data_IF_124017824790
#
_entry.id   IF_124017824790
#
_cell.length_a   1.000
_cell.length_b   1.000
_cell.length_c   1.000
_cell.angle_alpha   90.00
_cell.angle_beta   90.00
_cell.angle_gamma   90.00
#
_symmetry.space_group_name_H-M   'P 1'
#
loop_
_entity.id
_entity.type
_entity.pdbx_description
1 polymer ?
#
# COMPACT_ATOMS: atom_id res chain seq x y z
N UNK A 1 6.24 -7.23 -9.98
CA UNK A 1 5.20 -7.55 -11.21
C UNK A 1 4.82 -6.00 -12.17
N UNK A 2 4.02 -5.20 -10.99
CA UNK A 2 3.59 -4.13 -11.91
C UNK A 2 4.72 -3.16 -12.17
N UNK A 3 6.03 -2.77 -11.12
CA UNK A 3 6.87 -2.13 -11.82
C UNK A 3 7.86 -2.54 -13.13
N UNK A 4 7.21 -3.75 -13.59
CA UNK A 4 8.09 -4.46 -14.75
C UNK A 4 7.18 -4.65 -15.78
N UNK A 5 5.81 -3.93 -15.90
CA UNK A 5 4.95 -3.80 -16.68
C UNK A 5 4.74 -2.52 -17.03
N UNK A 6 5.08 -1.61 -15.84
CA UNK A 6 5.28 0.34 -16.22
C UNK A 6 6.48 0.06 -17.33
N UNK A 7 7.82 -0.09 -17.09
CA UNK A 7 8.77 -0.42 -17.91
C UNK A 7 8.71 -0.40 -19.43
N UNK A 8 7.90 -2.32 -19.52
CA UNK A 8 8.21 -2.76 -20.72
C UNK A 8 6.70 -1.35 -21.39
N UNK A 9 5.66 -1.26 -20.86
CA UNK A 9 4.56 0.13 -21.13
C UNK A 9 5.57 1.07 -21.85
N UNK A 10 6.27 2.01 -21.07
CA UNK A 10 7.11 2.96 -21.34
C UNK A 10 7.81 2.52 -22.60
N UNK A 11 8.82 1.58 -22.52
CA UNK A 11 9.37 0.60 -23.72
C UNK A 11 8.45 0.95 -25.25
N UNK A 12 7.32 0.63 -24.96
CA UNK A 12 6.31 0.52 -25.67
C UNK A 12 6.10 2.18 -26.58
N UNK A 13 5.87 2.70 -25.26
CA UNK A 13 5.68 4.22 -25.80
C UNK A 13 7.08 5.21 -26.67
N UNK A 14 8.45 4.66 -26.07
CA UNK A 14 8.88 5.35 -26.71
C UNK A 14 8.91 4.73 -28.37
N UNK A 15 9.07 3.45 -28.51
CA UNK A 15 9.07 2.55 -29.57
C UNK A 15 7.79 3.39 -30.84
N UNK A 16 6.24 3.82 -29.93
CA UNK A 16 5.75 3.97 -30.94
C UNK A 16 5.76 5.70 -31.17
N UNK A 17 6.30 6.53 -30.26
CA UNK A 17 7.25 7.74 -30.70
C UNK A 17 8.03 7.74 -32.27
N UNK A 18 8.92 7.25 -31.68
CA UNK A 18 10.04 6.53 -32.69
C UNK A 18 8.90 6.39 -34.08
N UNK A 19 8.17 5.24 -34.23
CA UNK A 19 7.01 4.86 -35.51
C UNK A 19 6.62 6.23 -35.91
N UNK A 20 6.42 7.24 -35.38
CA UNK A 20 5.50 8.35 -35.33
C UNK A 20 6.54 9.61 -36.24
N UNK A 21 7.36 9.56 -35.38
CA UNK A 21 8.57 10.56 -36.04
C UNK A 21 9.41 10.12 -37.44
N UNK A 22 9.68 8.67 -37.61
CA UNK A 22 9.38 8.62 -39.09
C UNK A 22 8.60 7.76 -39.97
N UNK A 23 7.79 8.28 -39.46
CA UNK A 23 6.49 7.82 -40.67
C UNK A 23 6.76 8.66 -42.14
N UNK A 24 6.43 7.93 -43.12
CA UNK A 24 6.93 8.25 -44.41
C UNK A 24 5.43 9.33 -44.72
N UNK A 25 5.35 11.04 -45.02
CA UNK A 25 4.81 11.58 -45.45
C UNK A 25 4.10 11.63 -46.67
N UNK A 26 4.43 10.59 -47.29
CA UNK A 26 4.42 10.65 -49.22
C UNK A 26 3.37 9.68 -49.13
N UNK A 27 2.96 8.27 -48.26
CA UNK A 27 2.82 7.44 -47.92
C UNK A 27 0.89 7.92 -48.04
N UNK A 28 0.71 7.29 -49.02
CA UNK A 28 -0.96 7.68 -49.92
C UNK A 28 -2.00 6.94 -48.30
N UNK A 29 -1.19 6.39 -47.03
CA UNK A 29 -2.36 6.23 -46.19
C UNK A 29 -1.73 7.68 -44.66
N UNK A 30 -0.78 7.64 -45.46
CA UNK A 30 -0.38 8.97 -44.13
C UNK A 30 -1.09 8.90 -42.91
N UNK A 31 -2.17 9.89 -43.19
CA UNK A 31 -3.04 10.72 -41.84
C UNK A 31 -3.65 9.48 -41.34
N UNK A 32 -3.85 8.23 -41.97
CA UNK A 32 -4.45 6.75 -41.41
C UNK A 32 -3.65 6.48 -40.74
N UNK A 33 -2.35 6.21 -40.85
CA UNK A 33 -1.24 5.34 -40.21
C UNK A 33 -0.96 6.46 -38.61
N UNK A 34 -0.78 7.31 -39.49
CA UNK A 34 -0.26 8.58 -38.31
C UNK A 34 -1.31 8.88 -37.02
N UNK A 35 -2.84 8.93 -37.66
CA UNK A 35 -3.85 8.51 -36.59
C UNK A 35 -3.77 7.25 -35.73
N UNK A 36 -3.81 6.39 -36.34
CA UNK A 36 -3.46 4.61 -35.32
C UNK A 36 -2.54 4.92 -34.28
N UNK A 37 -1.51 5.75 -35.07
CA UNK A 37 0.04 5.54 -34.28
C UNK A 37 -0.38 6.38 -32.65
N UNK A 38 -1.08 7.34 -33.35
CA UNK A 38 -1.40 9.21 -32.28
C UNK A 38 -1.92 8.50 -30.48
N UNK A 39 -3.27 7.46 -31.68
CA UNK A 39 -4.67 7.10 -31.03
C UNK A 39 -4.05 5.89 -29.93
N UNK A 40 -2.97 4.98 -30.36
CA UNK A 40 -2.01 3.79 -29.32
C UNK A 40 -1.39 4.44 -28.59
N UNK A 41 -0.90 5.30 -28.93
CA UNK A 41 0.31 6.16 -27.98
C UNK A 41 -0.87 6.79 -27.25
N UNK A 42 -1.53 7.45 -27.63
CA UNK A 42 -2.90 8.09 -25.88
C UNK A 42 -3.26 7.47 -25.09
N UNK A 43 -3.29 6.04 -25.41
CA UNK A 43 -3.75 4.71 -25.03
C UNK A 43 -2.91 4.29 -24.12
N UNK A 44 -1.42 4.41 -24.38
CA UNK A 44 -0.22 4.02 -23.83
C UNK A 44 -0.03 4.68 -22.86
N UNK A 45 -0.37 6.15 -22.70
CA UNK A 45 -0.17 7.27 -21.46
C UNK A 45 -0.89 6.69 -20.98
N UNK A 46 -2.35 6.70 -21.00
CA UNK A 46 -3.19 6.48 -20.25
C UNK A 46 -3.10 5.01 -19.06
N UNK A 47 -2.68 4.14 -19.68
CA UNK A 47 -2.35 2.82 -19.06
C UNK A 47 -1.27 2.81 -18.39
N UNK A 48 -0.36 3.63 -18.53
CA UNK A 48 0.94 4.20 -17.60
C UNK A 48 0.48 4.87 -16.75
N UNK A 49 -0.56 5.46 -16.31
CA UNK A 49 -0.90 6.32 -15.38
C UNK A 49 -2.00 5.55 -14.55
N UNK A 50 -2.72 4.99 -15.37
CA UNK A 50 -3.10 3.48 -14.51
C UNK A 50 -2.28 2.37 -13.67
N UNK A 51 -1.22 2.61 -14.44
CA UNK A 51 -0.50 1.17 -13.62
C UNK A 51 -0.28 1.94 -12.32
N UNK A 52 0.36 3.49 -12.63
CA UNK A 52 1.17 4.06 -11.93
C UNK A 52 0.57 4.18 -10.40
N UNK A 53 -0.20 4.54 -10.83
CA UNK A 53 -1.58 4.66 -9.34
C UNK A 53 -1.77 3.70 -8.73
N UNK A 54 -2.10 2.38 -9.26
CA UNK A 54 -2.29 1.30 -8.79
C UNK A 54 -1.33 0.94 -7.71
N UNK A 55 -0.05 1.17 -8.33
CA UNK A 55 1.50 0.93 -7.54
C UNK A 55 1.54 2.09 -6.47
N UNK A 56 0.72 3.15 -6.78
CA UNK A 56 0.93 4.17 -5.01
C UNK A 56 -0.09 3.34 -4.28
N UNK A 57 -0.80 2.99 -4.38
CA UNK A 57 -2.19 2.26 -3.78
C UNK A 57 -1.41 0.75 -3.19
N UNK A 58 -1.12 0.39 -3.71
CA UNK A 58 -0.14 -1.24 -3.44
C UNK A 58 0.66 -0.93 -2.44
N UNK A 59 2.01 -0.09 -2.94
CA UNK A 59 2.52 0.33 -1.45
C UNK A 59 1.58 1.01 -0.36
N UNK A 60 1.02 1.60 -0.53
CA UNK A 60 0.62 2.09 0.78
C UNK A 60 -0.13 1.36 1.55
N UNK A 61 -0.87 0.01 1.05
CA UNK A 61 -1.57 -0.88 1.88
C UNK A 61 -0.53 -1.64 2.07
N UNK A 62 0.59 -1.81 1.54
CA UNK A 62 1.64 -2.77 2.11
C UNK A 62 2.31 -1.52 3.27
N UNK A 63 2.32 -0.93 3.72
CA UNK A 63 3.02 0.20 4.21
C UNK A 63 1.99 0.04 5.49
N UNK A 64 1.04 0.08 5.30
CA UNK A 64 -0.49 -0.06 6.62
C UNK A 64 0.13 -2.12 7.12
N UNK A 65 -0.01 -2.76 6.33
CA UNK A 65 0.11 -4.24 6.69
C UNK A 65 1.53 -4.48 7.69
N UNK A 66 2.61 -3.44 6.58
CA UNK A 66 3.54 -3.42 7.67
C UNK A 66 3.48 -3.00 8.94
N UNK A 67 3.56 -1.88 8.96
CA UNK A 67 3.07 -0.87 10.41
C UNK A 67 1.89 -1.66 11.07
N UNK A 68 0.97 -2.29 11.12
CA UNK A 68 0.22 -3.20 12.16
C UNK A 68 0.89 -4.43 12.62
N UNK A 69 1.46 -4.99 11.58
CA UNK A 69 2.52 -6.35 11.97
C UNK A 69 3.62 -5.64 12.61
N UNK A 70 4.15 -4.67 12.87
CA UNK A 70 5.30 -4.05 13.91
C UNK A 70 3.80 -3.82 14.98
N UNK A 71 2.85 -3.35 14.79
CA UNK A 71 2.66 -3.34 16.67
C UNK A 71 2.13 -4.39 16.64
N UNK A 72 1.52 -5.31 16.31
CA UNK A 72 1.50 -7.17 16.95
C UNK A 72 2.95 -7.81 17.46
N UNK A 73 3.84 -7.79 16.73
CA UNK A 73 4.95 -7.96 17.31
C UNK A 73 5.56 -7.24 18.23
N UNK A 74 5.37 -6.04 18.37
CA UNK A 74 5.74 -5.17 20.09
C UNK A 74 4.89 -5.77 21.03
N UNK A 75 3.32 -5.98 20.94
CA UNK A 75 2.73 -6.35 21.80
C UNK A 75 3.13 -7.78 22.43
N UNK A 76 3.16 -8.86 21.59
CA UNK A 76 3.74 -9.73 21.18
C UNK A 76 5.19 -10.27 22.17
N UNK A 77 5.93 -9.59 21.90
CA UNK A 77 7.04 -9.37 22.92
C UNK A 77 7.25 -8.68 24.15
N UNK A 78 6.12 -8.21 24.86
CA UNK A 78 5.55 -7.85 25.74
C UNK A 78 4.86 -8.38 26.52
N UNK A 79 4.15 -9.08 25.60
CA UNK A 79 3.18 -10.55 27.08
C UNK A 79 4.16 -11.96 26.93
N UNK A 80 5.29 -11.93 26.02
CA UNK A 80 6.48 -12.89 26.40
C UNK A 80 7.18 -12.59 27.43
N UNK A 81 7.61 -11.24 27.59
CA UNK A 81 8.39 -10.69 28.59
C UNK A 81 7.93 -10.02 29.90
N UNK A 82 6.30 -10.29 30.00
CA UNK A 82 5.45 -9.53 30.69
C UNK A 82 6.01 -9.62 32.09
N UNK A 83 6.16 -11.16 32.87
CA UNK A 83 6.47 -11.51 34.18
C UNK A 83 7.47 -11.24 34.61
N UNK A 84 8.59 -11.12 33.47
CA UNK A 84 9.95 -10.39 34.12
C UNK A 84 9.67 -9.19 34.18
N UNK A 85 8.98 -7.65 33.12
CA UNK A 85 9.01 -6.48 33.24
C UNK A 85 8.42 -6.14 34.53
N UNK A 86 7.26 -6.91 34.39
CA UNK A 86 6.68 -6.46 35.79
C UNK A 86 6.87 -6.62 37.05
N UNK A 87 8.16 -7.63 37.17
CA UNK A 87 8.75 -7.91 38.46
C UNK A 87 10.08 -6.87 38.87
N UNK A 88 10.39 -6.42 37.87
CA UNK A 88 11.30 -5.16 37.62
C UNK A 88 10.89 -4.04 38.09
N UNK A 89 9.66 -3.44 37.68
CA UNK A 89 8.70 -2.04 37.47
C UNK A 89 8.56 -1.88 38.64
N UNK A 90 8.59 -0.81 38.64
CA UNK A 90 7.63 -0.05 40.26
C UNK A 90 6.21 0.08 39.95
N UNK A 91 5.87 0.48 41.72
CA UNK A 91 4.39 0.76 41.36
C UNK A 91 4.06 1.80 40.36
N UNK A 92 4.70 2.88 40.26
CA UNK A 92 3.91 4.14 39.03
C UNK A 92 4.10 2.98 37.84
N UNK A 93 4.72 2.40 37.49
CA UNK A 93 4.95 2.51 35.75
C UNK A 93 4.16 1.13 35.99
N UNK A 94 4.15 0.09 37.09
CA UNK A 94 3.03 -0.61 36.47
C UNK A 94 1.31 -0.50 36.78
N UNK A 95 1.45 0.39 37.25
CA UNK A 95 -0.16 1.53 36.98
C UNK A 95 0.03 2.55 35.70
N UNK A 96 1.16 3.03 35.32
CA UNK A 96 0.70 3.60 33.67
C UNK A 96 0.85 2.51 33.17
N UNK A 97 1.65 1.05 33.38
CA UNK A 97 1.41 -0.04 32.21
C UNK A 97 -0.35 -0.43 31.58
N UNK A 98 -0.63 -0.48 33.43
CA UNK A 98 -2.09 -1.47 33.26
C UNK A 98 -3.51 -0.17 32.75
N UNK A 99 -2.71 1.07 33.10
CA UNK A 99 -3.90 2.45 32.43
C UNK A 99 -3.52 2.42 30.99
N UNK A 100 -2.41 1.99 30.29
CA UNK A 100 -2.31 2.08 28.79
C UNK A 100 -3.05 0.87 28.53
N UNK A 101 -3.55 -0.08 29.07
CA UNK A 101 -3.78 -1.55 28.59
C UNK A 101 -4.89 -1.37 28.84
N UNK A 102 -5.75 -0.64 29.44
CA UNK A 102 -7.45 -0.77 29.92
C UNK A 102 -8.25 0.37 28.93
N UNK A 103 -8.56 -0.38 28.08
CA UNK A 103 -9.53 0.21 27.09
C UNK A 103 -11.07 1.10 28.30
N UNK A 104 -11.67 0.27 28.61
CA UNK A 104 -12.99 0.66 28.78
C UNK A 104 -12.84 0.04 30.29
N UNK A 105 -13.52 0.16 31.40
CA UNK A 105 -13.46 0.00 32.78
C UNK A 105 -15.42 -0.08 32.67
N UNK A 106 -16.30 -1.09 32.80
CA UNK A 106 -17.62 -1.25 33.21
C UNK A 106 -17.80 -2.19 34.49
N UNK A 107 -18.59 -0.98 35.20
CA UNK A 107 -19.03 -1.76 36.63
C UNK A 107 -21.24 -2.11 36.61
N UNK A 108 -20.99 -3.30 36.62
CA UNK A 108 -22.64 -3.80 37.06
C UNK A 108 -22.84 -3.79 38.02
N UNK A 109 -23.89 -3.22 38.71
CA UNK A 109 -25.05 -3.49 40.07
C UNK A 109 -25.52 -4.42 40.39
N UNK A 110 -25.83 -5.29 39.15
CA UNK A 110 -25.60 -6.21 39.67
C UNK A 110 -25.03 -7.76 38.90
N UNK A 111 -25.12 -9.11 39.25
CA UNK A 111 -24.24 -10.13 38.73
C UNK A 111 -24.53 -10.67 37.24
N UNK A 112 -23.83 -10.25 36.36
CA UNK A 112 -24.36 -10.85 35.04
C UNK A 112 -24.72 -12.64 34.74
N UNK A 113 -25.04 -13.19 33.93
CA UNK A 113 -25.68 -14.41 33.69
C UNK A 113 -23.82 -15.30 33.58
N UNK A 114 -23.26 -14.43 33.31
CA UNK A 114 -21.95 -14.90 32.75
C UNK A 114 -20.62 -14.76 33.89
N UNK A 115 -21.34 -14.36 35.29
CA UNK A 115 -20.49 -14.38 36.16
C UNK A 115 -19.32 -13.13 36.39
N UNK A 116 -19.60 -12.07 35.33
CA UNK A 116 -19.09 -10.48 35.60
C UNK A 116 -19.81 -9.49 36.35
#
# INVERSE_FOLDING_TARGET
MIQVVIRKSHSTKFKLIEEIDNLDVDDKHYKRRKQDLDDRLYRMYNKIEELESLLIDAKAKKQTIEAEKLTGDNIYKVLIYFDKLYKVMNDVERRQLIEALISEIQIYEEKQPNGQ
#
